data_IF_966281866931
#
_entry.id   IF_966281866931
#
_cell.length_a   1.000
_cell.length_b   1.000
_cell.length_c   1.000
_cell.angle_alpha   90.00
_cell.angle_beta   90.00
_cell.angle_gamma   90.00
#
_symmetry.space_group_name_H-M   'P 1'
#
loop_
_entity.id
_entity.type
_entity.pdbx_description
1 polymer ?
#
# COMPACT_ATOMS: atom_id res chain seq x y z
N UNK A 1 16.79 -10.23 17.58
CA UNK A 1 15.51 -10.35 15.84
C UNK A 1 15.45 -11.36 15.67
N UNK A 2 13.96 -12.39 15.14
CA UNK A 2 13.47 -13.27 14.73
C UNK A 2 13.79 -13.41 13.30
N UNK A 3 14.23 -14.89 12.74
CA UNK A 3 14.26 -14.94 11.03
C UNK A 3 13.57 -16.60 11.09
N UNK A 4 12.67 -16.15 10.12
CA UNK A 4 11.70 -17.23 9.58
C UNK A 4 10.59 -16.69 9.59
N UNK A 5 9.84 -16.37 10.70
CA UNK A 5 8.30 -16.07 10.75
C UNK A 5 8.53 -15.03 11.72
N UNK A 6 7.41 -14.29 11.64
CA UNK A 6 6.89 -12.84 12.55
C UNK A 6 5.00 -12.47 12.36
N UNK A 7 4.19 -12.45 13.06
CA UNK A 7 3.10 -11.81 13.32
C UNK A 7 3.46 -10.47 12.97
N UNK A 8 2.70 -9.93 11.85
CA UNK A 8 2.32 -8.53 11.86
C UNK A 8 1.29 -8.00 12.28
N UNK A 9 1.25 -6.76 12.65
CA UNK A 9 -0.07 -6.11 13.25
C UNK A 9 -0.24 -4.76 12.57
N UNK A 10 -1.54 -4.57 12.63
CA UNK A 10 -1.75 -2.68 12.74
C UNK A 10 -1.45 -2.04 13.61
N UNK A 11 -1.39 -2.69 14.36
CA UNK A 11 -0.94 -1.99 16.19
C UNK A 11 0.59 -1.55 16.22
N UNK A 12 1.89 -2.30 15.59
CA UNK A 12 2.67 -2.99 15.75
C UNK A 12 3.54 -1.23 15.30
N UNK A 13 3.34 -0.57 14.50
CA UNK A 13 3.41 0.53 13.98
C UNK A 13 2.40 1.99 14.22
N UNK A 14 2.86 2.92 14.71
CA UNK A 14 1.52 4.23 14.72
C UNK A 14 0.92 4.67 13.49
N UNK A 15 0.33 5.06 13.15
CA UNK A 15 -0.21 5.13 11.92
C UNK A 15 -0.08 6.40 11.68
N UNK A 16 0.41 6.83 10.53
CA UNK A 16 0.82 8.36 9.92
C UNK A 16 0.16 8.65 8.69
N UNK A 17 -0.09 10.34 8.44
CA UNK A 17 -0.59 10.58 7.66
C UNK A 17 0.43 10.85 6.59
N UNK A 18 -0.29 9.94 5.26
CA UNK A 18 -0.14 10.03 3.77
C UNK A 18 -0.36 11.20 3.15
N UNK A 19 -1.64 11.29 3.32
CA UNK A 19 -2.19 12.45 2.48
C UNK A 19 -3.77 12.79 3.52
N UNK A 20 -4.16 13.86 3.20
CA UNK A 20 -5.62 14.20 3.96
C UNK A 20 -6.98 12.94 3.19
N UNK A 21 -7.02 12.23 4.56
CA UNK A 21 -8.53 10.90 4.32
C UNK A 21 -7.36 9.75 4.06
N UNK A 22 -5.94 10.08 4.25
CA UNK A 22 -5.09 8.39 4.08
C UNK A 22 -3.81 8.40 5.41
N UNK A 23 -3.94 7.70 6.16
CA UNK A 23 -3.14 6.89 6.55
C UNK A 23 -2.46 5.38 6.62
N UNK A 24 -1.10 5.56 6.40
CA UNK A 24 -0.43 4.34 6.42
C UNK A 24 0.41 3.82 8.26
N UNK A 25 0.38 2.85 8.22
CA UNK A 25 1.51 1.82 9.45
C UNK A 25 1.93 0.44 8.08
N UNK A 26 3.25 0.64 8.89
CA UNK A 26 4.49 -0.13 7.64
C UNK A 26 4.98 -1.52 8.38
N UNK A 27 4.32 -2.28 9.02
CA UNK A 27 4.58 -3.43 10.38
C UNK A 27 5.47 -4.29 9.38
N UNK A 28 5.39 -4.40 8.46
CA UNK A 28 6.71 -5.22 7.28
C UNK A 28 7.42 -4.86 7.10
N UNK A 29 7.71 -3.32 6.99
CA UNK A 29 9.17 -2.64 6.91
C UNK A 29 9.58 -2.94 7.83
N UNK A 30 9.19 -2.63 8.99
CA UNK A 30 9.49 -2.25 10.66
C UNK A 30 10.27 -3.76 10.68
N UNK A 31 9.26 -4.63 10.85
CA UNK A 31 10.32 -5.76 11.12
C UNK A 31 11.56 -6.26 10.67
N UNK A 32 11.86 -6.12 9.34
CA UNK A 32 12.96 -5.40 9.10
C UNK A 32 13.74 -6.85 8.27
N UNK A 33 13.29 -8.25 8.00
CA UNK A 33 14.03 -9.12 8.19
C UNK A 33 14.07 -10.05 7.16
N UNK A 34 12.92 -9.39 6.00
CA UNK A 34 13.08 -9.71 4.82
C UNK A 34 13.17 -8.39 3.43
N UNK A 35 12.97 -8.73 2.72
CA UNK A 35 13.38 -7.79 1.02
C UNK A 35 12.05 -7.16 1.15
N UNK A 36 10.73 -7.66 2.02
CA UNK A 36 9.37 -7.26 1.67
C UNK A 36 9.43 -5.69 2.72
N UNK A 37 8.43 -4.74 2.03
CA UNK A 37 8.21 -3.60 2.77
C UNK A 37 6.47 -3.91 2.44
N UNK A 38 5.76 -2.81 3.40
CA UNK A 38 4.30 -2.70 3.15
C UNK A 38 3.63 -2.49 4.45
N UNK A 39 2.37 -2.99 4.87
CA UNK A 39 1.65 -2.74 6.10
C UNK A 39 0.09 -2.82 5.48
N UNK A 40 -0.76 -1.57 5.91
CA UNK A 40 -2.03 -1.49 6.06
C UNK A 40 -2.22 0.28 5.52
N UNK A 41 -3.26 0.39 4.86
CA UNK A 41 -3.41 1.66 4.71
C UNK A 41 -4.97 1.63 4.88
N UNK A 42 -5.20 3.22 5.22
CA UNK A 42 -6.90 3.15 5.63
C UNK A 42 -7.17 4.27 5.18
N UNK A 43 -8.28 4.43 4.37
CA UNK A 43 -8.79 5.86 3.90
C UNK A 43 -10.20 5.80 4.39
N UNK A 44 -10.56 7.17 4.40
CA UNK A 44 -12.01 7.43 4.60
C UNK A 44 -12.72 7.74 3.85
N UNK A 45 -12.46 7.86 2.40
CA UNK A 45 -13.35 7.91 1.42
C UNK A 45 -13.27 9.00 0.27
N UNK A 46 -12.13 10.41 0.83
CA UNK A 46 -12.21 11.66 0.23
C UNK A 46 -11.08 12.13 -0.27
N UNK A 47 -9.91 11.33 0.02
CA UNK A 47 -8.45 11.82 -0.77
C UNK A 47 -8.37 11.04 -1.39
N UNK A 48 -6.98 11.26 -1.90
CA UNK A 48 -6.13 10.66 -3.04
C UNK A 48 -4.51 10.37 -3.12
N UNK A 49 -3.80 9.96 -3.27
CA UNK A 49 -2.53 9.82 -4.02
C UNK A 49 -2.49 10.02 -5.18
N UNK A 50 -2.18 10.86 -5.77
CA UNK A 50 -1.97 11.75 -7.01
C UNK A 50 -0.87 11.14 -7.80
N UNK A 51 -0.59 11.13 -8.35
CA UNK A 51 0.71 11.20 -9.45
C UNK A 51 1.89 10.14 -9.21
N UNK A 52 1.47 9.02 -8.41
CA UNK A 52 2.60 8.75 -7.80
C UNK A 52 3.60 7.54 -8.42
N UNK A 53 4.91 7.52 -8.87
CA UNK A 53 5.81 6.64 -9.23
C UNK A 53 6.01 5.44 -8.43
N UNK A 54 6.27 3.94 -8.91
CA UNK A 54 6.55 3.41 -8.41
C UNK A 54 7.86 3.41 -8.53
N UNK A 55 8.52 2.89 -7.50
CA UNK A 55 10.24 2.66 -7.35
C UNK A 55 10.25 0.97 -7.18
N UNK A 56 9.29 0.50 -7.01
CA UNK A 56 9.18 -1.09 -6.57
C UNK A 56 7.88 -1.90 -6.89
N UNK A 57 7.69 -2.87 -6.60
CA UNK A 57 6.65 -3.99 -7.56
C UNK A 57 5.32 -4.01 -5.87
N UNK A 58 4.22 -3.71 -6.32
CA UNK A 58 3.84 -3.70 -5.05
C UNK A 58 1.85 -4.37 -5.38
N UNK A 59 1.63 -5.37 -4.63
CA UNK A 59 0.22 -6.15 -4.42
C UNK A 59 -0.41 -5.09 -3.28
N UNK A 60 -1.20 -4.58 -3.79
CA UNK A 60 -2.57 -4.36 -3.07
C UNK A 60 -3.53 -5.26 -2.75
N UNK A 61 -4.14 -5.53 -1.40
CA UNK A 61 -5.36 -6.42 -1.00
C UNK A 61 -6.59 -5.35 -0.14
N UNK A 62 -7.29 -5.64 -0.94
CA UNK A 62 -8.30 -4.77 -0.29
C UNK A 62 -9.25 -5.68 1.04
N UNK A 63 -8.86 -5.12 1.75
CA UNK A 63 -9.54 -5.83 3.35
C UNK A 63 -11.32 -5.73 3.26
N UNK A 64 -11.28 -4.30 3.31
CA UNK A 64 -12.51 -3.86 3.53
C UNK A 64 -13.00 -2.73 2.61
N UNK A 65 -14.10 -2.33 2.21
CA UNK A 65 -14.19 -1.41 1.18
C UNK A 65 -14.13 -1.43 -0.21
N UNK A 66 -13.52 -0.70 -0.73
CA UNK A 66 -13.04 -0.63 -1.91
C UNK A 66 -11.84 0.23 -2.65
N UNK A 67 -10.90 -0.49 -3.31
CA UNK A 67 -9.70 0.79 -3.86
C UNK A 67 -9.38 0.62 -5.22
N UNK A 68 -9.26 1.89 -5.26
CA UNK A 68 -9.43 2.51 -7.23
C UNK A 68 -7.81 2.76 -7.58
N UNK A 69 -7.19 1.98 -8.82
CA UNK A 69 -5.91 2.44 -8.49
C UNK A 69 -5.89 2.79 -10.25
N UNK A 70 -6.13 4.16 -10.78
CA UNK A 70 -5.78 4.75 -12.07
C UNK A 70 -4.74 4.81 -12.53
N UNK A 71 -3.89 4.24 -13.38
CA UNK A 71 -2.91 4.02 -14.02
C UNK A 71 -2.30 5.30 -15.53
N UNK A 72 -1.80 6.45 -15.35
CA UNK A 72 -1.12 7.52 -15.96
C UNK A 72 -0.93 7.01 -17.47
N UNK A 73 -1.96 6.98 -18.40
CA UNK A 73 -1.68 6.42 -19.63
C UNK A 73 -2.21 5.20 -20.00
N UNK A 74 -2.67 4.76 -18.56
CA UNK A 74 -3.05 3.07 -19.23
C UNK A 74 -4.89 3.00 -18.69
N UNK A 75 -5.18 1.86 -17.87
CA UNK A 75 -6.20 1.34 -17.38
C UNK A 75 -6.38 1.97 -15.76
N UNK A 76 -7.73 1.91 -15.11
CA UNK A 76 -8.50 1.80 -13.96
C UNK A 76 -8.50 0.32 -13.47
N UNK A 77 -8.05 0.32 -12.33
CA UNK A 77 -8.23 -0.97 -11.58
C UNK A 77 -8.93 -0.59 -10.26
N UNK A 78 -10.21 -1.45 -10.11
CA UNK A 78 -10.69 -1.49 -9.07
C UNK A 78 -11.06 -2.95 -8.19
N UNK A 79 -10.55 -2.94 -7.08
CA UNK A 79 -10.48 -3.60 -6.03
C UNK A 79 -11.65 -3.56 -4.80
N UNK A 80 -12.76 -4.69 -4.72
CA UNK A 80 -13.17 -4.64 -3.22
C UNK A 80 -13.08 -5.66 -2.82
N UNK A 81 -13.60 -5.85 -1.47
CA UNK A 81 -12.92 -6.78 -0.38
C UNK A 81 -12.70 -8.19 -0.71
N UNK A 82 -11.58 -8.56 -0.54
CA UNK A 82 -11.37 -9.58 -1.26
C UNK A 82 -10.64 -9.81 -2.38
N UNK A 83 -10.17 -9.00 -3.05
CA UNK A 83 -9.36 -8.73 -4.37
C UNK A 83 -8.39 -8.09 -3.99
N UNK A 84 -7.18 -7.90 -5.14
CA UNK A 84 -6.10 -7.62 -4.98
C UNK A 84 -6.29 -6.68 -6.45
N UNK A 85 -4.67 -5.77 -6.46
CA UNK A 85 -4.20 -5.19 -7.42
C UNK A 85 -3.17 -5.08 -7.27
N UNK A 86 -2.18 -5.86 -8.55
CA UNK A 86 -0.85 -6.15 -8.79
C UNK A 86 -0.12 -4.96 -9.28
N UNK A 87 0.76 -3.74 -8.90
CA UNK A 87 1.38 -2.60 -9.84
C UNK A 87 2.98 -2.94 -9.78
N UNK A 88 3.04 -3.16 -11.39
CA UNK A 88 4.41 -2.99 -11.27
C UNK A 88 5.02 -1.70 -11.39
N UNK A 89 6.79 -1.84 -11.16
CA UNK A 89 7.83 -0.57 -10.83
C UNK A 89 7.58 0.15 -12.01
N UNK A 90 7.45 1.45 -11.94
CA UNK A 90 7.79 2.20 -13.37
C UNK A 90 6.17 2.92 -13.26
N UNK A 91 4.92 2.59 -12.86
CA UNK A 91 3.90 2.87 -13.02
C UNK A 91 3.78 4.38 -12.53
N UNK A 92 3.05 5.05 -12.31
CA UNK A 92 2.65 6.07 -12.28
C UNK A 92 1.33 6.28 -12.01
N UNK A 93 0.27 6.36 -11.10
CA UNK A 93 -0.66 5.56 -10.97
C UNK A 93 -1.87 6.82 -9.69
N UNK A 94 -2.55 6.78 -9.84
CA UNK A 94 -2.93 7.68 -8.21
C UNK A 94 -3.80 6.92 -7.78
N UNK A 95 -3.80 6.54 -6.65
CA UNK A 95 -4.65 5.42 -5.38
C UNK A 95 -6.00 6.80 -5.35
N UNK A 96 -6.90 5.93 -5.03
CA UNK A 96 -8.15 6.57 -4.55
C UNK A 96 -9.44 5.62 -3.81
N UNK A 97 -10.18 6.36 -2.90
CA UNK A 97 -11.47 5.58 -2.10
C UNK A 97 -12.03 6.13 -2.18
N UNK A 98 -14.06 5.72 -2.57
CA UNK A 98 -14.50 6.98 -2.60
C UNK A 98 -15.39 6.20 -1.33
N UNK A 99 -15.06 5.46 -0.34
CA UNK A 99 -15.31 4.88 0.87
C UNK A 99 -14.97 4.78 1.73
N UNK A 100 -15.14 4.76 3.22
CA UNK A 100 -13.90 3.83 3.75
C UNK A 100 -13.81 2.55 3.85
N UNK A 101 -12.24 2.44 3.64
CA UNK A 101 -11.51 1.16 3.31
C UNK A 101 -10.43 1.08 4.21
N UNK A 102 -10.24 -0.42 4.27
CA UNK A 102 -8.63 -0.60 4.02
C UNK A 102 -8.15 -1.59 3.79
N UNK A 103 -6.56 -1.39 2.96
CA UNK A 103 -5.98 -2.32 2.49
C UNK A 103 -4.68 -2.66 3.03
N UNK A 104 -4.17 -4.07 2.63
CA UNK A 104 -3.28 -4.80 3.02
C UNK A 104 -2.58 -4.01 1.52
N UNK A 105 -0.99 -3.82 1.94
CA UNK A 105 -0.29 -3.82 0.81
C UNK A 105 1.45 -4.53 1.02
N UNK A 106 1.93 -5.06 0.30
CA UNK A 106 3.51 -5.69 -0.04
C UNK A 106 3.94 -4.86 -1.40
N UNK A 107 4.99 -4.70 -1.13
CA UNK A 107 6.12 -4.67 -1.87
C UNK A 107 7.20 -4.54 -1.64
N UNK A 108 8.24 -4.82 -2.50
CA UNK A 108 9.50 -5.13 -3.15
C UNK A 108 10.26 -4.52 -4.10
N UNK A 109 11.53 -3.87 -3.32
CA UNK A 109 12.16 -3.76 -2.16
C UNK A 109 11.56 -2.89 -1.10
N UNK A 110 11.77 -3.41 0.28
CA UNK A 110 11.70 -2.40 1.32
C UNK A 110 11.99 -1.20 1.32
N UNK A 111 13.79 -1.33 0.91
CA UNK A 111 14.33 -0.19 0.42
C UNK A 111 14.52 0.62 -0.36
N UNK A 112 13.26 0.44 -0.87
CA UNK A 112 12.95 1.82 -2.26
C UNK A 112 13.86 2.72 -2.22
N UNK A 113 13.33 3.53 -0.76
CA UNK A 113 13.76 5.16 -1.31
C UNK A 113 15.15 4.90 -1.17
N UNK A 114 15.86 4.14 -0.83
CA UNK A 114 17.31 4.42 -0.58
C UNK A 114 18.26 4.17 -1.70
N UNK A 115 17.35 3.09 -2.85
CA UNK A 115 18.15 3.26 -3.70
C UNK A 115 18.13 4.35 -5.05
N UNK A 116 19.07 4.41 -5.66
CA UNK A 116 19.35 5.32 -6.99
C UNK A 116 19.01 5.02 -8.29
#
# INVERSE_FOLDING_TARGET
MGTGTAVIRQSDVPWSEVTQGMEITRGITQAGFTTLGGGWVRMDGSGELAGWTLKYDEVLYCVEGEIEVEEHGGQTAVAQAGEGILIGEGATVTYRARRPSLIFFVLNPRDWAERS
#
